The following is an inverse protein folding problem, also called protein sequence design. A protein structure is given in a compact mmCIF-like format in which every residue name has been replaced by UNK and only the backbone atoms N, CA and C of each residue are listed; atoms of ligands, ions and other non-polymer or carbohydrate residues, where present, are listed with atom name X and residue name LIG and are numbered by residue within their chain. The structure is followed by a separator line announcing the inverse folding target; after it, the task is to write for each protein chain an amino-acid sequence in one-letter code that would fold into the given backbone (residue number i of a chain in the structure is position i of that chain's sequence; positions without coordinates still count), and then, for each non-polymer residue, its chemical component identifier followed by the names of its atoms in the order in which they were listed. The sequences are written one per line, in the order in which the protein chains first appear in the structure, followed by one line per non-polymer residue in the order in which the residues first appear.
data_IF_404945767963
#
_entry.id   IF_404945767963
#
_cell.length_a   1.000
_cell.length_b   1.000
_cell.length_c   1.000
_cell.angle_alpha   90.00
_cell.angle_beta   90.00
_cell.angle_gamma   90.00
#
_symmetry.space_group_name_H-M   'P 1'
#
loop_
_entity.id
_entity.type
_entity.pdbx_description
1 polymer ?
#
# COMPACT_ATOMS: atom_id res chain seq x y z
N UNK A 1 13.14 -7.46 29.11
CA UNK A 1 12.91 -7.80 28.09
C UNK A 1 12.33 -6.23 28.05
N UNK A 2 12.66 -5.66 26.56
CA UNK A 2 11.89 -4.55 26.53
C UNK A 2 10.58 -4.25 25.51
N UNK A 3 9.57 -3.28 25.78
CA UNK A 3 8.12 -3.88 25.36
C UNK A 3 7.66 -2.21 24.64
N UNK A 4 6.89 -2.65 23.59
CA UNK A 4 6.78 -1.14 23.36
C UNK A 4 5.11 -0.57 24.37
N UNK A 5 5.03 0.23 24.61
CA UNK A 5 3.61 1.00 25.60
C UNK A 5 3.55 2.12 25.17
N UNK A 6 1.98 2.27 25.25
CA UNK A 6 1.73 3.52 24.52
C UNK A 6 1.65 4.60 25.92
N UNK A 7 2.40 5.42 25.75
CA UNK A 7 2.32 6.56 26.92
C UNK A 7 2.02 7.85 26.78
N UNK A 8 1.70 8.52 27.48
CA UNK A 8 0.33 10.32 27.23
C UNK A 8 1.65 10.91 27.16
N UNK A 9 2.42 11.96 26.13
CA UNK A 9 3.36 12.52 25.39
C UNK A 9 2.87 14.03 24.82
N UNK A 10 3.70 15.03 25.18
CA UNK A 10 3.55 16.06 24.81
C UNK A 10 4.08 16.05 22.68
N UNK A 11 3.47 16.24 21.58
CA UNK A 11 3.53 15.66 20.49
C UNK A 11 3.26 16.65 20.10
N UNK A 12 4.00 17.00 18.83
CA UNK A 12 3.89 18.83 17.58
C UNK A 12 3.34 17.53 16.57
N UNK A 13 2.06 18.53 15.74
CA UNK A 13 1.58 18.14 14.54
C UNK A 13 2.23 18.03 13.79
N UNK A 14 3.40 18.17 13.19
CA UNK A 14 4.45 18.44 12.55
C UNK A 14 3.85 18.46 10.85
N UNK A 15 3.54 17.26 10.60
CA UNK A 15 2.11 16.98 9.77
C UNK A 15 1.17 18.00 8.80
N UNK A 16 1.31 18.83 9.85
CA UNK A 16 -0.12 19.78 9.65
C UNK A 16 0.11 20.76 8.70
N UNK A 17 1.99 21.12 9.21
CA UNK A 17 2.71 22.23 8.49
C UNK A 17 3.31 21.63 7.47
N UNK A 18 3.31 20.71 6.43
CA UNK A 18 4.22 20.15 5.89
C UNK A 18 3.81 20.66 4.31
N UNK A 19 2.27 21.32 4.00
CA UNK A 19 1.95 22.58 2.84
C UNK A 19 2.38 23.81 3.08
N UNK A 20 2.86 24.17 4.48
CA UNK A 20 3.06 25.73 4.88
C UNK A 20 4.74 25.59 4.68
N UNK A 21 5.38 24.52 5.20
CA UNK A 21 6.22 24.46 5.43
C UNK A 21 7.33 24.19 3.38
N UNK A 22 6.64 23.54 2.60
CA UNK A 22 6.89 23.67 0.98
C UNK A 22 6.65 24.90 0.26
N UNK A 23 5.53 25.53 1.03
CA UNK A 23 5.43 26.88 -0.12
C UNK A 23 6.39 28.06 0.64
N UNK A 24 6.92 28.03 2.09
CA UNK A 24 8.10 29.03 2.90
C UNK A 24 9.27 28.80 2.06
N UNK A 25 9.67 27.10 1.90
CA UNK A 25 10.61 26.93 1.17
C UNK A 25 10.89 28.34 0.11
N UNK A 26 9.80 28.96 -0.87
CA UNK A 26 9.82 29.78 -2.05
C UNK A 26 10.65 31.10 -1.29
N UNK A 27 10.19 31.50 0.16
CA UNK A 27 10.43 32.60 0.57
C UNK A 27 12.25 32.54 1.12
N UNK A 28 12.03 31.65 1.86
CA UNK A 28 13.78 32.01 2.63
C UNK A 28 15.06 31.93 1.19
N UNK A 29 16.18 32.77 1.68
CA UNK A 29 17.42 32.64 0.84
C UNK A 29 18.39 31.49 1.15
N UNK A 30 17.83 30.09 0.19
CA UNK A 30 18.64 29.06 0.80
C UNK A 30 19.02 28.35 -0.89
N UNK A 31 20.05 28.30 -0.80
CA UNK A 31 20.66 27.28 -2.04
C UNK A 31 19.61 26.42 -2.39
N UNK A 32 19.26 26.19 -3.86
CA UNK A 32 18.31 25.81 -4.78
C UNK A 32 18.67 24.23 -4.13
N UNK A 33 19.93 23.34 -3.98
CA UNK A 33 19.57 22.50 -3.87
C UNK A 33 19.69 21.85 -2.51
N UNK A 34 19.69 22.66 -1.16
CA UNK A 34 19.31 22.32 -0.07
C UNK A 34 18.01 23.14 0.08
N UNK A 35 17.06 23.45 -1.04
CA UNK A 35 15.55 23.76 -1.10
C UNK A 35 15.17 22.65 -1.49
N UNK A 36 15.58 21.63 -2.34
CA UNK A 36 15.21 20.81 -3.11
C UNK A 36 15.31 19.31 -2.27
N UNK A 37 16.09 19.30 -1.29
CA UNK A 37 16.72 18.36 -0.05
C UNK A 37 15.41 18.35 0.60
N UNK A 38 14.50 20.12 0.87
CA UNK A 38 13.69 19.49 1.83
C UNK A 38 12.18 19.31 1.04
N UNK A 39 12.32 19.55 0.07
CA UNK A 39 11.56 19.32 -0.83
C UNK A 39 11.02 17.86 -0.85
N UNK A 40 12.33 17.13 -0.96
CA UNK A 40 12.13 16.13 -1.32
C UNK A 40 11.91 14.50 0.39
N UNK A 41 12.36 15.81 1.17
CA UNK A 41 12.28 15.05 2.73
C UNK A 41 10.43 15.08 2.82
N UNK A 42 10.33 16.31 2.66
CA UNK A 42 8.51 16.64 2.87
C UNK A 42 7.85 15.56 1.79
N UNK A 43 8.19 15.15 0.92
CA UNK A 43 7.66 14.28 -0.24
C UNK A 43 6.10 14.82 -0.21
N UNK A 44 5.67 16.03 -0.61
CA UNK A 44 4.25 16.27 -1.50
C UNK A 44 3.56 15.64 -2.74
N UNK A 45 3.34 13.74 -2.14
CA UNK A 45 2.55 13.37 -3.52
C UNK A 45 1.34 13.93 -3.82
N UNK A 46 1.03 13.39 -5.03
CA UNK A 46 -0.52 13.57 -5.88
C UNK A 46 -0.89 12.25 -5.96
N UNK A 47 -2.15 11.76 -5.45
CA UNK A 47 -2.46 10.86 -5.92
C UNK A 47 -4.68 10.03 -5.65
N UNK A 48 -4.58 9.17 -5.82
CA UNK A 48 -6.26 9.37 -5.47
C UNK A 48 -6.82 8.17 -4.31
N UNK A 49 -7.94 8.46 -4.01
CA UNK A 49 -8.36 8.11 -2.94
C UNK A 49 -9.07 6.62 -3.49
N UNK A 50 -9.29 5.53 -3.40
CA UNK A 50 -10.25 4.34 -4.03
C UNK A 50 -10.71 3.50 -2.73
N UNK A 51 -11.82 3.27 -2.76
CA UNK A 51 -12.81 2.54 -2.01
C UNK A 51 -13.19 1.00 -2.30
N UNK A 52 -12.55 0.31 -1.67
CA UNK A 52 -12.95 -1.52 -1.96
C UNK A 52 -14.23 -1.58 -0.64
N UNK A 53 -15.29 -2.12 -1.25
CA UNK A 53 -16.00 -2.41 -0.40
C UNK A 53 -16.04 -4.17 -0.21
N UNK A 54 -16.18 -4.69 1.02
CA UNK A 54 -15.87 -5.78 1.77
C UNK A 54 -16.97 -6.81 1.57
N UNK A 55 -16.53 -7.95 0.72
CA UNK A 55 -17.88 -9.23 0.66
C UNK A 55 -18.47 -9.22 1.94
N UNK A 56 -20.33 -9.28 1.60
CA UNK A 56 -20.70 -9.70 2.68
C UNK A 56 -20.85 -8.88 4.30
N UNK A 57 -20.64 -7.44 4.19
CA UNK A 57 -19.88 -6.37 5.07
C UNK A 57 -20.62 -5.40 4.53
N UNK A 58 -20.71 -4.24 5.58
CA UNK A 58 -20.69 -2.92 5.25
C UNK A 58 -19.34 -2.16 5.50
N UNK A 59 -18.50 -2.73 5.52
CA UNK A 59 -17.45 -1.98 5.87
C UNK A 59 -16.30 -2.28 4.68
N UNK A 60 -15.40 -0.71 4.27
CA UNK A 60 -15.14 -0.20 3.29
C UNK A 60 -13.93 -0.15 3.60
N UNK A 61 -12.60 -0.31 2.37
CA UNK A 61 -11.23 -0.36 3.09
C UNK A 61 -10.85 1.05 2.23
N UNK A 62 -10.52 1.90 2.33
CA UNK A 62 -10.10 3.00 1.50
C UNK A 62 -8.41 2.87 1.61
N UNK A 63 -8.23 2.91 0.29
CA UNK A 63 -6.44 2.90 -0.51
C UNK A 63 -5.97 4.43 -0.66
N UNK A 64 -5.08 4.92 -1.01
CA UNK A 64 -4.71 5.91 -1.83
C UNK A 64 -3.59 5.21 -2.28
N UNK A 65 -3.58 5.94 -3.90
CA UNK A 65 -2.12 5.72 -4.61
C UNK A 65 -1.93 6.33 -5.59
N UNK A 66 -0.83 6.41 -6.12
CA UNK A 66 -0.03 7.42 -7.06
C UNK A 66 0.02 6.85 -8.47
N UNK A 67 -0.89 5.65 -8.36
CA UNK A 67 -0.41 4.81 -9.66
C UNK A 67 -2.15 4.38 -9.77
N UNK A 68 -3.24 5.18 -10.20
CA UNK A 68 -4.72 5.23 -10.34
C UNK A 68 -4.71 3.99 -11.46
N UNK A 69 -4.25 4.38 -12.56
CA UNK A 69 -3.95 3.75 -14.01
C UNK A 69 -3.55 2.22 -13.82
N UNK A 70 -3.28 1.55 -12.77
CA UNK A 70 -3.14 0.15 -12.90
C UNK A 70 -4.29 -0.93 -11.72
N UNK A 71 -5.05 0.37 -11.49
CA UNK A 71 -6.62 -0.47 -10.90
C UNK A 71 -6.60 -1.71 -11.29
N UNK A 72 -7.00 -1.96 -12.60
CA UNK A 72 -6.89 -3.31 -13.03
C UNK A 72 -5.92 -4.52 -13.07
N UNK A 73 -5.00 -3.94 -12.65
CA UNK A 73 -3.75 -5.10 -12.05
C UNK A 73 -3.64 -5.36 -10.51
N UNK A 74 -5.14 -4.97 -9.79
CA UNK A 74 -5.27 -5.41 -8.85
C UNK A 74 -5.54 -6.76 -8.35
N UNK A 75 -4.58 -7.28 -7.98
CA UNK A 75 -5.11 -8.94 -7.43
C UNK A 75 -5.62 -9.26 -5.95
N UNK A 76 -4.80 -8.32 -5.29
CA UNK A 76 -5.09 -8.51 -3.13
C UNK A 76 -5.29 -6.96 -3.07
N UNK A 77 -5.57 -6.73 -1.70
CA UNK A 77 -5.30 -5.79 -1.04
C UNK A 77 -4.57 -6.05 0.62
N UNK A 78 -3.93 -5.36 0.85
CA UNK A 78 -2.92 -5.66 1.83
C UNK A 78 -3.33 -4.64 3.06
N UNK A 79 -3.62 -5.13 4.60
CA UNK A 79 -3.86 -3.74 5.41
C UNK A 79 -3.00 -3.94 6.36
N UNK A 80 -2.22 -2.94 7.35
CA UNK A 80 -1.36 -3.44 8.08
C UNK A 80 -1.88 -4.08 9.19
N UNK A 81 -0.77 -4.42 10.26
CA UNK A 81 -1.37 -4.91 11.34
C UNK A 81 -1.91 -4.35 12.42
N UNK A 82 -1.91 -2.82 12.69
CA UNK A 82 -2.26 -2.17 13.28
C UNK A 82 -3.41 -1.18 12.34
N UNK A 83 -4.05 -2.09 11.60
CA UNK A 83 -5.14 -1.25 10.64
C UNK A 83 -6.48 -1.38 11.96
N UNK A 84 -7.02 -0.04 11.81
CA UNK A 84 -8.27 0.33 12.77
C UNK A 84 -9.45 -0.41 13.47
N UNK A 85 -10.13 -0.73 12.02
CA UNK A 85 -11.01 -1.76 11.66
C UNK A 85 -10.50 -3.47 11.03
N UNK A 86 -9.44 -3.67 11.36
CA UNK A 86 -9.29 -4.79 11.39
C UNK A 86 -10.10 -6.40 11.83
N UNK A 87 -10.93 -6.31 12.93
CA UNK A 87 -11.43 -7.34 13.80
C UNK A 87 -12.32 -7.14 12.80
N UNK A 88 -13.18 -6.03 12.07
CA UNK A 88 -14.49 -5.69 11.49
C UNK A 88 -14.49 -6.75 9.87
N UNK A 89 -12.76 -6.51 9.46
CA UNK A 89 -12.96 -6.97 8.10
C UNK A 89 -12.18 -8.29 7.75
N UNK A 90 -11.85 -9.21 9.31
CA UNK A 90 -11.49 -10.33 9.83
C UNK A 90 -12.66 -11.54 9.61
N UNK A 91 -12.12 -12.77 8.90
CA UNK A 91 -13.46 -13.95 8.83
C UNK A 91 -12.98 -13.84 10.79
N UNK A 92 -13.80 -14.82 10.95
CA UNK A 92 -13.96 -15.29 12.59
C UNK A 92 -12.93 -16.81 12.80
N UNK A 93 -12.74 -17.35 11.76
CA UNK A 93 -12.34 -19.21 11.41
C UNK A 93 -10.83 -18.44 11.52
N UNK A 94 -10.15 -17.27 11.07
CA UNK A 94 -8.77 -16.98 10.48
C UNK A 94 -8.55 -16.18 12.09
N UNK A 95 -9.36 -16.01 13.09
CA UNK A 95 -8.83 -14.93 14.43
C UNK A 95 -7.63 -15.42 14.60
N UNK A 96 -7.90 -16.98 14.99
CA UNK A 96 -6.26 -17.30 15.69
C UNK A 96 -5.00 -17.09 15.05
N UNK A 97 -5.08 -17.53 13.45
CA UNK A 97 -3.77 -17.45 12.94
C UNK A 97 -3.19 -15.51 12.77
N UNK A 98 -4.50 -14.63 12.05
CA UNK A 98 -4.20 -13.45 12.75
C UNK A 98 -3.72 -12.70 14.04
N UNK A 99 -4.19 -12.87 15.07
CA UNK A 99 -3.47 -12.55 16.22
C UNK A 99 -2.44 -13.20 16.64
N UNK A 100 -1.77 -14.65 16.09
CA UNK A 100 -0.64 -14.80 16.71
C UNK A 100 0.61 -14.24 15.46
N UNK A 101 0.04 -13.83 13.88
CA UNK A 101 1.18 -12.85 13.12
C UNK A 101 0.58 -11.79 13.56
N UNK A 102 -0.37 -10.86 14.51
CA UNK A 102 0.19 -9.74 15.13
C UNK A 102 0.89 -9.68 16.18
N UNK A 103 0.89 -10.87 16.58
CA UNK A 103 2.03 -10.65 17.88
C UNK A 103 3.09 -11.09 17.45
N UNK A 104 3.37 -11.75 16.66
CA UNK A 104 4.98 -11.68 16.10
C UNK A 104 5.30 -10.71 15.34
N UNK A 105 4.66 -9.58 14.80
CA UNK A 105 5.10 -8.56 14.11
C UNK A 105 5.04 -7.44 14.59
N UNK A 106 4.05 -7.41 16.11
CA UNK A 106 4.26 -5.78 16.71
C UNK A 106 5.48 -6.11 17.60
N UNK A 107 6.50 -7.36 17.98
CA UNK A 107 8.17 -7.24 18.38
C UNK A 107 8.87 -6.39 17.23
N UNK A 108 8.89 -6.31 16.28
CA UNK A 108 9.36 -5.48 15.42
C UNK A 108 9.19 -4.14 15.05
N UNK A 109 9.97 -3.20 15.09
CA UNK A 109 9.69 -1.98 14.86
C UNK A 109 9.75 -1.44 13.42
N UNK A 110 8.89 -0.13 13.28
CA UNK A 110 8.77 0.34 11.60
C UNK A 110 9.85 0.03 10.73
N UNK A 111 10.89 0.59 11.29
CA UNK A 111 12.35 0.31 10.99
C UNK A 111 12.86 -0.82 10.38
N UNK A 112 12.59 -1.78 11.08
CA UNK A 112 12.98 -3.23 11.02
C UNK A 112 12.05 -4.03 9.93
N UNK A 113 11.08 -3.22 9.78
CA UNK A 113 10.03 -3.72 9.00
C UNK A 113 10.59 -3.19 7.41
N UNK A 114 10.89 -1.49 7.81
CA UNK A 114 11.62 -1.29 6.06
C UNK A 114 12.87 -1.49 5.88
N UNK A 115 13.27 -2.12 6.77
CA UNK A 115 14.61 -2.89 6.47
C UNK A 115 14.91 -3.90 5.98
N UNK A 116 13.80 -4.90 6.57
CA UNK A 116 13.36 -6.43 6.36
C UNK A 116 12.55 -6.87 4.73
N UNK A 117 13.15 -5.73 3.80
CA UNK A 117 12.53 -6.04 2.37
C UNK A 117 12.43 -7.53 1.85
N UNK A 118 13.32 -8.13 1.87
CA UNK A 118 13.62 -9.49 1.89
C UNK A 118 12.59 -10.56 2.34
N UNK A 119 12.05 -10.67 3.28
CA UNK A 119 10.89 -11.14 3.65
C UNK A 119 10.05 -11.09 3.95
N UNK A 120 9.47 -11.76 2.83
CA UNK A 120 7.97 -10.89 2.62
C UNK A 120 6.86 -12.03 3.76
N UNK A 121 6.07 -11.59 4.88
CA UNK A 121 5.78 -12.25 5.63
C UNK A 121 3.91 -11.80 5.74
N UNK A 122 2.77 -12.78 5.43
CA UNK A 122 1.58 -11.77 5.82
C UNK A 122 0.60 -13.18 6.13
N UNK A 123 -1.07 -12.62 6.47
CA UNK A 123 -1.56 -13.63 6.85
C UNK A 123 -2.89 -13.78 5.98
N UNK A 124 -3.58 -14.31 5.48
CA UNK A 124 -4.61 -14.22 4.81
C UNK A 124 -5.97 -13.70 5.56
N UNK A 125 -6.82 -12.41 5.70
CA UNK A 125 -7.75 -12.76 6.27
C UNK A 125 -9.15 -13.16 6.52
N UNK A 126 -8.87 -14.17 5.18
CA UNK A 126 -10.79 -14.91 5.88
C UNK A 126 -11.54 -13.93 4.75
N UNK A 127 -11.27 -13.18 4.59
CA UNK A 127 -12.47 -12.24 4.11
C UNK A 127 -11.65 -11.68 2.18
N UNK A 128 -12.50 -10.90 1.31
CA UNK A 128 -12.92 -10.56 0.21
C UNK A 128 -12.68 -9.06 0.09
N UNK A 129 -12.77 -8.14 -0.59
CA UNK A 129 -13.01 -7.11 -0.98
C UNK A 129 -13.76 -7.35 -2.92
N UNK A 130 -14.70 -6.19 -3.12
CA UNK A 130 -15.32 -6.01 -4.19
C UNK A 130 -14.20 -5.32 -5.23
N UNK A 131 -13.78 -5.43 -6.28
CA UNK A 131 -12.77 -4.39 -7.13
C UNK A 131 -14.13 -3.14 -7.45
N UNK A 132 -13.65 -2.18 -7.86
CA UNK A 132 -14.63 -1.34 -7.28
C UNK A 132 -15.00 -1.66 -9.10
N UNK A 133 -14.56 -1.12 -10.08
CA UNK A 133 -14.88 -1.24 -11.72
C UNK A 133 -15.40 -2.91 -12.00
N UNK A 134 -14.66 -3.61 -12.00
CA UNK A 134 -14.69 -4.90 -12.40
C UNK A 134 -15.74 -6.03 -11.74
N UNK A 135 -15.66 -5.50 -10.58
CA UNK A 135 -16.81 -6.82 -9.33
C UNK A 135 -16.03 -8.10 -8.80
N UNK A 136 -14.90 -7.99 -9.56
CA UNK A 136 -14.04 -9.13 -9.19
C UNK A 136 -13.63 -9.12 -7.46
N UNK A 137 -13.93 -10.50 -7.02
CA UNK A 137 -13.53 -10.56 -5.46
C UNK A 137 -12.13 -10.26 -5.57
N UNK A 138 -11.66 -9.62 -4.75
CA UNK A 138 -10.15 -9.49 -4.31
C UNK A 138 -9.75 -10.06 -3.15
N UNK A 139 -8.82 -11.31 -2.53
CA UNK A 139 -8.40 -11.48 -1.18
C UNK A 139 -7.88 -10.19 -0.45
N UNK A 140 -8.24 -9.94 0.95
CA UNK A 140 -7.60 -9.62 1.53
C UNK A 140 -6.34 -9.92 2.95
N UNK A 141 -5.28 -9.53 2.60
CA UNK A 141 -4.22 -9.82 3.00
C UNK A 141 -3.34 -9.37 4.62
N UNK A 142 -3.02 -9.54 5.63
CA UNK A 142 -2.30 -8.43 6.61
C UNK A 142 -0.72 -8.63 6.39
N UNK A 143 -0.12 -7.23 6.17
CA UNK A 143 0.95 -7.93 6.12
C UNK A 143 1.87 -6.78 6.73
N UNK A 144 3.28 -6.81 7.04
CA UNK A 144 3.89 -6.28 7.86
C UNK A 144 5.20 -5.58 6.55
N UNK A 145 4.90 -5.16 6.17
CA UNK A 145 5.41 -4.49 4.72
C UNK A 145 4.14 -3.06 4.54
N UNK A 146 3.16 -3.40 4.94
CA UNK A 146 2.21 -1.96 5.44
C UNK A 146 2.17 -1.40 6.56
N UNK A 147 2.62 0.01 6.45
CA UNK A 147 2.70 0.72 7.39
C UNK A 147 1.25 1.24 8.00
N UNK A 148 1.08 1.39 9.59
CA UNK A 148 -0.37 1.82 10.06
C UNK A 148 -0.40 3.47 10.28
N UNK A 149 1.12 4.12 9.95
CA UNK A 149 1.11 5.31 9.97
C UNK A 149 1.67 6.11 8.34
N UNK A 150 1.39 4.92 7.86
CA UNK A 150 1.71 5.72 6.16
C UNK A 150 0.22 5.86 5.42
N UNK A 151 -0.25 6.78 4.59
CA UNK A 151 -1.54 6.95 4.03
C UNK A 151 -3.09 6.37 5.14
N UNK A 152 -3.73 5.53 4.55
CA UNK A 152 -4.67 5.21 5.34
C UNK A 152 -4.66 3.37 5.67
N UNK A 153 -3.06 2.66 5.87
CA UNK A 153 -2.61 1.95 6.43
C UNK A 153 -3.35 0.67 5.53
N UNK A 154 -3.84 0.88 4.05
CA UNK A 154 -4.26 -0.13 3.56
C UNK A 154 -3.58 0.34 1.99
N UNK A 155 -3.07 -0.67 1.59
CA UNK A 155 -2.76 -0.52 -0.19
C UNK A 155 -3.45 -1.84 -1.06
N UNK A 156 -3.46 -1.14 -2.60
CA UNK A 156 -3.71 -2.53 -3.05
C UNK A 156 -2.54 -2.56 -4.27
N UNK A 157 -2.95 -3.90 -3.97
CA UNK A 157 -1.40 -5.46 -4.59
C UNK A 157 -0.98 -4.77 -5.73
N UNK A 158 -0.53 -4.67 -6.53
CA UNK A 158 -0.75 -4.55 -8.08
C UNK A 158 1.01 -5.62 -8.65
N UNK A 159 0.50 -6.80 -8.45
CA UNK A 159 2.04 -6.96 -8.56
C UNK A 159 2.78 -7.16 -10.00
N UNK A 160 1.92 -6.37 -11.25
CA UNK A 160 2.64 -6.68 -12.49
C UNK A 160 3.26 -5.16 -12.19
N UNK A 161 3.07 -4.23 -11.47
CA UNK A 161 3.52 -2.69 -11.29
C UNK A 161 4.52 -2.58 -9.77
N UNK A 162 4.70 -3.67 -9.26
CA UNK A 162 5.02 -3.33 -7.78
C UNK A 162 6.12 -4.52 -7.68
N UNK A 163 7.44 -4.12 -7.43
CA UNK A 163 8.44 -5.11 -7.06
C UNK A 163 8.19 -6.12 -5.71
N UNK A 164 7.34 -5.24 -4.98
CA UNK A 164 7.17 -5.89 -3.73
C UNK A 164 5.88 -7.05 -3.40
N UNK A 165 4.90 -6.18 -4.70
CA UNK A 165 4.13 -7.02 -4.04
C UNK A 165 3.97 -8.19 -5.24
N UNK A 166 5.20 -7.97 -6.17
CA UNK A 166 5.25 -9.41 -7.49
C UNK A 166 5.68 -10.18 -6.32
N UNK A 167 6.50 -10.17 -5.12
CA UNK A 167 6.96 -10.97 -4.28
C UNK A 167 5.78 -11.56 -3.43
N UNK A 168 5.10 -10.86 -3.10
CA UNK A 168 4.59 -11.36 -2.18
C UNK A 168 3.37 -12.15 -2.91
N UNK A 169 3.04 -11.84 -4.21
CA UNK A 169 1.82 -12.63 -5.22
C UNK A 169 2.63 -14.15 -5.30
N UNK A 170 3.82 -14.20 -5.51
CA UNK A 170 4.94 -15.00 -5.87
C UNK A 170 4.54 -16.62 -4.93
N UNK A 171 4.83 -16.12 -3.54
CA UNK A 171 5.06 -16.35 -2.42
C UNK A 171 3.71 -17.13 -2.07
N UNK A 172 2.70 -16.50 -1.94
CA UNK A 172 1.64 -16.62 -1.37
C UNK A 172 0.38 -17.26 -2.67
N UNK A 173 0.79 -17.64 -3.66
CA UNK A 173 0.47 -17.62 -4.96
C UNK A 173 -0.83 -17.52 -5.50
N UNK A 174 -0.79 -15.71 -5.43
CA UNK A 174 -1.84 -15.30 -5.81
C UNK A 174 -1.43 -14.33 -7.60
N UNK A 175 -2.74 -14.11 -8.19
CA UNK A 175 -2.95 -14.18 -9.36
C UNK A 175 -2.00 -12.67 -9.44
N UNK A 176 -1.28 -13.26 -10.86
CA UNK A 176 -0.60 -11.77 -11.30
C UNK A 176 -0.88 -11.25 -12.16
N UNK A 177 -1.91 -10.28 -12.60
CA UNK A 177 -2.31 -9.95 -14.10
C UNK A 177 -1.39 -9.34 -14.86
N UNK A 178 -0.95 -9.60 -16.04
CA UNK A 178 -0.50 -8.62 -16.54
C UNK A 178 -1.28 -7.72 -17.62
N UNK A 179 -1.05 -5.89 -17.36
CA UNK A 179 -1.71 -4.95 -17.31
C UNK A 179 -0.85 -3.76 -18.53
N UNK A 180 0.18 -4.47 -19.03
CA UNK A 180 1.35 -3.58 -19.93
C UNK A 180 1.66 -4.40 -21.03
N UNK A 181 1.07 -3.65 -21.99
CA UNK A 181 1.34 -4.46 -23.61
C UNK A 181 3.03 -4.58 -23.64
N UNK A 182 3.64 -5.80 -24.46
CA UNK A 182 5.13 -5.91 -25.28
C UNK A 182 5.99 -5.64 -23.14
N UNK A 183 5.60 -6.04 -22.35
CA UNK A 183 6.24 -6.10 -21.59
C UNK A 183 6.00 -7.71 -21.12
N UNK A 184 7.23 -8.14 -20.77
CA UNK A 184 7.12 -9.44 -19.61
C UNK A 184 7.07 -9.42 -18.19
N UNK A 185 6.72 -10.04 -17.76
CA UNK A 185 6.59 -9.75 -16.29
C UNK A 185 6.55 -11.35 -15.53
N UNK A 186 7.01 -12.15 -16.17
CA UNK A 186 7.07 -13.58 -15.82
C UNK A 186 8.22 -13.78 -14.75
N UNK A 187 9.05 -13.11 -14.75
CA UNK A 187 10.40 -12.72 -13.85
C UNK A 187 10.16 -11.66 -12.48
N UNK A 188 9.99 -10.66 -12.66
CA UNK A 188 9.89 -9.34 -12.26
C UNK A 188 8.89 -8.37 -12.39
N UNK A 189 8.13 -7.61 -11.44
CA UNK A 189 7.43 -6.82 -11.77
C UNK A 189 7.65 -5.37 -12.96
N UNK A 190 7.33 -4.45 -13.45
CA UNK A 190 7.52 -3.64 -14.61
C UNK A 190 7.30 -2.15 -13.83
N UNK A 191 8.08 -1.19 -12.84
CA UNK A 191 8.28 -0.54 -12.17
C UNK A 191 8.14 0.69 -13.32
N UNK A 192 8.63 0.62 -14.44
CA UNK A 192 8.51 2.08 -14.88
C UNK A 192 7.67 2.46 -15.53
N UNK A 193 7.65 4.08 -15.85
CA UNK A 193 5.85 4.90 -15.94
C UNK A 193 5.97 4.92 -17.47
N UNK A 194 7.13 4.61 -18.20
CA UNK A 194 7.19 5.04 -19.67
C UNK A 194 7.10 3.81 -20.67
N UNK A 195 6.91 3.56 -21.75
CA UNK A 195 7.32 2.80 -22.38
C UNK A 195 6.26 1.29 -23.17
N UNK A 196 5.19 1.56 -22.19
CA UNK A 196 3.91 0.81 -22.22
C UNK A 196 2.69 1.43 -22.58
N UNK A 197 1.62 0.67 -23.09
CA UNK A 197 0.33 1.00 -23.30
C UNK A 197 -0.41 -0.08 -22.45
N UNK A 198 -1.53 0.20 -21.33
CA UNK A 198 -2.60 -0.71 -20.93
C UNK A 198 -3.02 -1.40 -21.97
N UNK A 199 -3.23 -2.85 -21.20
CA UNK A 199 -3.93 -3.80 -21.63
C UNK A 199 -4.69 -4.79 -20.51
N UNK A 200 -6.09 -5.40 -20.99
CA UNK A 200 -6.49 -6.30 -19.70
C UNK A 200 -7.03 -4.85 -18.79
N UNK A 201 -7.22 -3.97 -19.11
CA UNK A 201 -7.45 -2.88 -17.94
C UNK A 201 -9.27 -2.03 -18.32
N UNK A 202 -9.92 -2.91 -19.51
CA UNK A 202 -11.38 -2.14 -19.98
C UNK A 202 -11.14 -1.09 -20.24
N UNK A 203 -12.17 0.22 -19.76
CA UNK A 203 -12.06 1.84 -20.36
C UNK A 203 -10.48 2.37 -20.33
N UNK A 204 -9.61 1.61 -19.83
CA UNK A 204 -7.98 2.38 -19.71
C UNK A 204 -7.42 1.60 -20.55
N UNK A 205 -7.80 0.51 -21.45
CA UNK A 205 -6.93 -0.15 -22.60
C UNK A 205 -6.51 1.17 -23.61
N UNK A 206 -5.16 1.24 -24.17
CA UNK A 206 -4.63 2.00 -24.92
C UNK A 206 -3.86 3.06 -24.39
N UNK A 207 -4.21 3.48 -23.36
CA UNK A 207 -4.11 4.77 -22.76
C UNK A 207 -1.70 4.23 -21.88
N UNK A 208 -1.53 5.53 -21.73
CA UNK A 208 -0.40 5.37 -21.01
C UNK A 208 -0.39 6.07 -19.77
N UNK A 209 0.81 6.18 -18.79
CA UNK A 209 0.73 6.90 -17.84
C UNK A 209 0.67 8.50 -17.57
N UNK A 210 1.02 8.79 -18.78
CA UNK A 210 1.09 10.88 -18.91
C UNK A 210 -0.28 11.11 -19.10
#
# INVERSE_FOLDING_TARGET
PVSKKRVKHWCLRISKYSDRLLEDLNKIDWPEPLKEMQRNWIGKSKGVSLTFEVENSKNKIEVFTTRPDTIFGVSFLTVAPEYSDLHEICNADNRVSIENYIKKVSIKSERDRLADVKIMSGVFSGSYAIHPFSGKKIPIWISDYVLGSYGTGAVMGVPAGDQRDFEFAKKFNLEIPNIFDKINITESAFSDKTGFKLINSEFLDGYDFN
#
